data_IF_821907331817
#
_entry.id   IF_821907331817
#
_cell.length_a   1.000
_cell.length_b   1.000
_cell.length_c   1.000
_cell.angle_alpha   90.00
_cell.angle_beta   90.00
_cell.angle_gamma   90.00
#
_symmetry.space_group_name_H-M   'P 1'
#
loop_
_entity.id
_entity.type
_entity.pdbx_description
1 polymer ?
#
# COMPACT_ATOMS: atom_id res chain seq x y z
N UNK A 1 25.99 14.79 -27.91
CA UNK A 1 24.84 14.86 -28.66
C UNK A 1 23.67 13.88 -28.20
N UNK A 2 22.69 14.06 -27.76
CA UNK A 2 20.97 13.24 -27.52
C UNK A 2 21.92 11.67 -27.96
N UNK A 3 20.58 10.47 -27.17
CA UNK A 3 19.81 10.94 -26.50
C UNK A 3 19.04 10.78 -25.29
N UNK A 4 18.59 11.64 -24.83
CA UNK A 4 17.92 11.60 -23.51
C UNK A 4 16.14 11.21 -23.89
N UNK A 5 15.62 9.45 -24.07
CA UNK A 5 14.96 9.21 -23.94
C UNK A 5 14.55 9.13 -22.48
N UNK A 6 13.30 10.31 -21.63
CA UNK A 6 12.73 10.24 -20.83
C UNK A 6 12.09 8.84 -20.93
N UNK A 7 12.59 7.71 -19.67
CA UNK A 7 11.82 6.85 -19.57
C UNK A 7 10.44 7.06 -18.80
N UNK A 8 9.33 6.64 -19.64
CA UNK A 8 7.99 7.06 -18.77
C UNK A 8 7.79 6.48 -17.52
N UNK A 9 8.77 7.21 -16.62
CA UNK A 9 8.63 7.05 -15.49
C UNK A 9 7.47 6.56 -14.33
N UNK A 10 6.60 6.99 -15.18
CA UNK A 10 4.83 6.74 -14.52
C UNK A 10 4.42 4.96 -14.48
N UNK A 11 5.26 4.41 -15.37
CA UNK A 11 5.03 2.80 -15.16
C UNK A 11 6.18 1.96 -13.95
N UNK A 12 7.37 2.28 -14.08
CA UNK A 12 7.72 1.69 -12.65
C UNK A 12 7.69 2.47 -11.43
N UNK A 13 6.86 3.33 -10.92
CA UNK A 13 6.40 3.77 -9.59
C UNK A 13 5.27 2.72 -9.50
N UNK A 14 3.97 2.73 -10.38
CA UNK A 14 3.15 1.52 -10.31
C UNK A 14 3.16 0.38 -10.13
N UNK A 15 4.39 -0.13 -10.63
CA UNK A 15 5.20 -1.39 -10.69
C UNK A 15 5.57 -1.73 -8.85
N UNK A 16 6.41 -0.59 -8.31
CA UNK A 16 6.82 -0.84 -7.00
C UNK A 16 5.64 -0.39 -6.00
N UNK A 17 4.80 0.59 -6.54
CA UNK A 17 3.62 0.21 -5.65
C UNK A 17 2.65 -1.05 -5.39
N UNK A 18 2.65 -1.79 -6.37
CA UNK A 18 1.70 -2.59 -6.75
C UNK A 18 2.33 -4.27 -5.93
N UNK A 19 3.59 -4.26 -5.83
CA UNK A 19 4.71 -4.94 -5.41
C UNK A 19 4.69 -4.89 -3.78
N UNK A 20 4.65 -3.45 -3.39
CA UNK A 20 4.86 -3.05 -2.11
C UNK A 20 3.21 -3.43 -1.23
N UNK A 21 2.09 -3.05 -2.24
CA UNK A 21 1.12 -3.85 -1.53
C UNK A 21 0.50 -5.13 -1.75
N UNK A 22 1.69 -6.15 -2.58
CA UNK A 22 1.41 -7.64 -2.58
C UNK A 22 2.41 -8.07 -1.36
N UNK A 23 3.30 -7.04 -1.19
CA UNK A 23 4.23 -7.45 0.15
C UNK A 23 3.33 -7.55 1.32
N UNK A 24 2.48 -6.35 1.43
CA UNK A 24 1.39 -6.02 2.91
C UNK A 24 1.01 -7.09 2.76
N UNK A 25 -0.23 -7.13 1.80
CA UNK A 25 -0.80 -8.15 1.84
C UNK A 25 -0.74 -9.67 2.12
N UNK A 26 0.96 -10.20 2.02
CA UNK A 26 1.43 -11.27 2.33
C UNK A 26 1.68 -11.29 4.02
N UNK A 27 2.01 -9.88 4.41
CA UNK A 27 2.74 -9.96 5.92
C UNK A 27 1.83 -9.49 6.95
N UNK A 28 -0.06 -9.35 6.15
CA UNK A 28 -0.59 -8.97 7.13
C UNK A 28 -2.14 -9.53 6.98
N UNK A 29 -2.28 -9.90 5.95
CA UNK A 29 -3.49 -11.05 5.65
C UNK A 29 -4.53 -10.14 5.84
N UNK A 30 -5.11 -10.81 6.90
CA UNK A 30 -6.71 -10.22 6.85
C UNK A 30 -6.45 -8.70 7.29
N UNK A 31 -5.34 -7.99 7.91
CA UNK A 31 -5.31 -7.07 9.23
C UNK A 31 -4.79 -5.59 8.06
N UNK A 32 -5.06 -5.90 6.46
CA UNK A 32 -4.75 -5.29 5.40
C UNK A 32 -5.76 -5.10 4.78
N UNK A 33 -5.98 -3.94 3.51
CA UNK A 33 -7.21 -3.53 3.35
C UNK A 33 -6.53 -2.71 2.05
N UNK A 34 -6.46 -2.82 0.44
CA UNK A 34 -5.91 -2.01 -0.27
C UNK A 34 -7.53 -1.56 -0.52
N UNK A 35 -7.84 -0.33 -0.08
CA UNK A 35 -9.45 0.52 -1.04
C UNK A 35 -9.52 0.93 -1.75
N UNK A 36 -8.90 1.01 -2.77
CA UNK A 36 -8.65 1.06 -4.59
C UNK A 36 -9.93 -0.66 -4.85
N UNK A 37 -9.77 -1.98 -4.36
CA UNK A 37 -10.28 -2.73 -4.87
C UNK A 37 -11.63 -2.59 -4.35
N UNK A 38 -12.45 -1.60 -4.27
CA UNK A 38 -14.10 -1.32 -4.15
C UNK A 38 -14.31 -0.49 -5.78
N UNK A 39 -13.48 0.18 -6.46
CA UNK A 39 -13.60 0.98 -7.30
C UNK A 39 -13.77 0.27 -8.64
N UNK A 40 -14.68 0.58 -9.31
CA UNK A 40 -15.25 -0.12 -10.87
C UNK A 40 -13.88 0.69 -11.99
N UNK A 41 -13.21 -0.91 -11.86
CA UNK A 41 -12.33 -0.85 -13.50
C UNK A 41 -11.79 0.56 -13.73
N UNK A 42 -9.85 0.00 -13.10
CA UNK A 42 -8.39 0.50 -13.97
C UNK A 42 -8.40 2.19 -14.02
N UNK A 43 -9.58 2.89 -12.90
CA UNK A 43 -8.71 3.88 -12.53
C UNK A 43 -7.27 3.38 -11.78
N UNK A 44 -6.49 4.54 -12.86
CA UNK A 44 -4.95 4.52 -12.05
C UNK A 44 -4.91 5.68 -11.41
N UNK A 45 -5.26 5.15 -9.98
CA UNK A 45 -5.00 6.28 -8.64
C UNK A 45 -3.78 5.75 -7.67
N UNK A 46 -3.21 6.83 -6.85
CA UNK A 46 -2.71 6.41 -5.48
C UNK A 46 -3.02 5.23 -4.69
N UNK A 47 -2.37 4.58 -4.39
CA UNK A 47 -2.76 3.46 -2.91
C UNK A 47 -3.11 4.18 -2.08
N UNK A 48 -4.22 3.54 -1.55
CA UNK A 48 -4.71 3.86 -0.46
C UNK A 48 -5.20 2.73 0.43
N UNK A 49 -4.74 2.79 1.66
CA UNK A 49 -4.30 1.39 2.31
C UNK A 49 -4.77 1.52 3.68
N UNK A 50 -5.54 0.65 3.98
CA UNK A 50 -6.22 0.58 5.65
C UNK A 50 -5.30 -0.83 6.06
N UNK A 51 -4.88 -0.22 7.72
CA UNK A 51 -4.29 -1.28 8.13
C UNK A 51 -4.39 -1.84 9.70
N UNK A 52 -4.93 -2.67 10.15
CA UNK A 52 -5.10 -2.49 11.25
C UNK A 52 -4.20 -3.22 12.20
N UNK A 53 -3.56 -2.38 13.51
CA UNK A 53 -2.25 -2.41 13.85
C UNK A 53 -2.55 -3.14 15.23
N UNK A 54 -1.98 -3.70 15.90
CA UNK A 54 -2.41 -4.73 17.45
C UNK A 54 -1.20 -4.35 18.20
N UNK A 55 -0.53 -4.34 19.46
CA UNK A 55 0.03 -4.27 20.06
C UNK A 55 1.17 -5.84 19.67
N UNK A 56 2.67 -5.73 20.14
CA UNK A 56 3.49 -6.28 19.51
C UNK A 56 3.50 -7.33 20.71
N UNK A 57 3.96 -8.97 20.96
CA UNK A 57 3.69 -9.75 21.83
C UNK A 57 2.48 -10.14 22.26
N UNK A 58 1.70 -10.31 21.64
CA UNK A 58 -0.01 -10.54 21.99
C UNK A 58 0.09 -11.84 21.32
N UNK A 59 0.23 -13.18 22.39
CA UNK A 59 0.01 -14.52 21.93
C UNK A 59 -1.42 -14.66 21.24
N UNK A 60 -1.11 -15.93 20.52
CA UNK A 60 -2.85 -16.19 20.22
C UNK A 60 -3.40 -16.54 21.38
N UNK A 61 -4.56 -15.83 21.36
CA UNK A 61 -5.59 -15.58 22.57
C UNK A 61 -5.34 -15.09 23.49
N UNK A 62 -5.23 -14.13 23.23
CA UNK A 62 -4.64 -12.74 24.74
C UNK A 62 -5.20 -11.71 24.04
N UNK A 63 -5.99 -10.91 25.24
CA UNK A 63 -7.25 -9.94 24.64
C UNK A 63 -6.41 -8.84 24.30
N UNK A 64 -6.89 -8.27 23.14
CA UNK A 64 -6.13 -7.04 22.69
C UNK A 64 -6.99 -6.04 22.89
N UNK A 65 -6.60 -4.79 24.16
CA UNK A 65 -7.30 -4.01 25.01
C UNK A 65 -7.20 -2.59 23.79
N UNK A 66 -6.31 -2.47 22.63
CA UNK A 66 -6.29 -1.14 22.17
C UNK A 66 -5.77 -2.11 20.82
N UNK A 67 -6.13 -0.75 19.55
CA UNK A 67 -5.97 -1.28 18.34
C UNK A 67 -5.70 -0.15 17.40
N UNK A 68 -5.16 0.10 16.75
CA UNK A 68 -5.17 1.35 15.83
C UNK A 68 -4.87 0.98 14.38
N UNK A 69 -6.16 1.74 13.72
CA UNK A 69 -6.36 1.92 12.07
C UNK A 69 -5.54 3.01 11.35
N UNK A 70 -4.74 2.15 10.60
CA UNK A 70 -3.93 3.70 9.90
C UNK A 70 -4.85 3.27 8.76
N UNK A 71 -4.91 4.30 8.49
CA UNK A 71 -5.32 4.74 7.29
C UNK A 71 -4.14 5.75 6.49
N UNK A 72 -3.61 5.15 4.82
CA UNK A 72 -2.67 5.97 4.46
C UNK A 72 -3.12 6.04 3.02
N UNK A 73 -2.71 7.72 2.37
CA UNK A 73 -3.44 8.16 1.32
C UNK A 73 -1.96 8.30 0.43
N UNK A 74 -1.32 7.56 -0.17
CA UNK A 74 -0.14 8.06 -1.04
C UNK A 74 -0.29 9.52 -2.09
N UNK A 75 0.80 10.25 -2.02
CA UNK A 75 0.87 11.22 -3.03
C UNK A 75 0.93 10.51 -4.50
N UNK A 76 -0.20 11.10 -5.82
CA UNK A 76 0.34 10.71 -7.08
C UNK A 76 2.34 10.80 -7.41
N UNK A 77 2.78 11.30 -6.46
CA UNK A 77 4.68 11.17 -6.52
C UNK A 77 5.01 10.33 -5.68
N UNK A 78 4.55 9.43 -5.18
CA UNK A 78 4.91 8.51 -4.37
C UNK A 78 5.48 7.31 -4.95
N UNK A 79 6.65 6.93 -4.76
CA UNK A 79 7.76 7.16 -3.41
C UNK A 79 8.67 8.27 -3.69
N UNK A 80 8.85 8.84 -4.69
CA UNK A 80 9.87 9.70 -4.81
C UNK A 80 9.13 11.50 -4.52
N UNK A 81 9.33 11.37 -3.06
CA UNK A 81 9.22 12.56 -1.71
C UNK A 81 10.19 13.31 -2.27
#
# INVERSE_FOLDING_TARGET
>A
MSSQHPADGTDDHTVQQENELEALASIFGDDFQDLRSKDPWKVKRPPQVHLCLRPNGLNNGQECYVTVDLQVQCPPTYPDA
#
